data_IF_009821062879
#
_entry.id   IF_009821062879
#
_cell.length_a   1.000
_cell.length_b   1.000
_cell.length_c   1.000
_cell.angle_alpha   90.00
_cell.angle_beta   90.00
_cell.angle_gamma   90.00
#
_symmetry.space_group_name_H-M   'P 1'
#
loop_
_entity.id
_entity.type
_entity.pdbx_description
1 polymer ?
#
# COMPACT_ATOMS: atom_id res chain seq x y z
N UNK A 1 -54.71 -6.08 22.41
CA UNK A 1 -55.64 -6.01 21.10
C UNK A 1 -54.86 -5.54 20.12
N UNK A 2 -54.03 -6.03 19.63
CA UNK A 2 -52.66 -5.10 18.39
C UNK A 2 -52.43 -6.28 17.45
N UNK A 3 -52.78 -6.15 16.11
CA UNK A 3 -52.74 -6.92 15.24
C UNK A 3 -51.55 -6.84 14.38
N UNK A 4 -50.17 -7.26 14.32
CA UNK A 4 -49.36 -7.58 14.11
C UNK A 4 -49.30 -8.25 12.37
N UNK A 5 -49.41 -7.45 11.01
CA UNK A 5 -49.58 -8.44 9.91
C UNK A 5 -48.35 -8.92 9.44
N UNK A 6 -48.25 -10.29 8.99
CA UNK A 6 -47.35 -11.20 8.66
C UNK A 6 -47.04 -11.04 7.24
N UNK A 7 -46.40 -9.90 6.79
CA UNK A 7 -46.40 -10.29 4.94
C UNK A 7 -45.27 -11.31 4.54
N UNK A 8 -45.90 -12.16 4.05
CA UNK A 8 -45.76 -13.84 3.69
C UNK A 8 -44.70 -13.07 2.02
N UNK A 9 -43.03 -13.06 2.13
CA UNK A 9 -42.37 -12.82 0.91
C UNK A 9 -42.26 -14.58 0.08
N UNK A 10 -43.18 -14.80 -0.77
CA UNK A 10 -43.13 -16.15 -1.34
C UNK A 10 -41.77 -15.49 -2.69
N UNK A 11 -40.87 -16.49 -2.37
CA UNK A 11 -39.81 -16.85 -3.19
C UNK A 11 -40.17 -17.64 -4.39
N UNK A 12 -40.27 -17.10 -5.65
CA UNK A 12 -40.41 -17.31 -7.14
C UNK A 12 -39.44 -18.09 -7.54
N UNK A 13 -39.40 -19.14 -7.68
CA UNK A 13 -38.13 -20.48 -8.24
C UNK A 13 -38.10 -20.04 -9.93
N UNK A 14 -37.71 -18.97 -10.49
CA UNK A 14 -37.54 -19.11 -11.96
C UNK A 14 -35.72 -19.98 -11.63
N UNK A 15 -35.83 -20.74 -12.46
CA UNK A 15 -34.62 -21.61 -13.12
C UNK A 15 -33.71 -20.25 -13.91
N UNK A 16 -32.71 -20.25 -13.54
CA UNK A 16 -31.76 -19.39 -14.53
C UNK A 16 -31.26 -20.65 -15.14
N UNK A 17 -31.36 -21.31 -16.29
CA UNK A 17 -30.29 -21.99 -16.99
C UNK A 17 -28.98 -21.09 -17.70
N UNK A 18 -27.84 -21.91 -17.15
CA UNK A 18 -26.57 -21.13 -17.43
C UNK A 18 -26.18 -22.31 -18.50
N UNK A 19 -26.25 -21.94 -20.02
CA UNK A 19 -25.26 -23.25 -20.78
C UNK A 19 -23.80 -22.63 -20.51
N UNK A 20 -22.20 -23.29 -20.68
CA UNK A 20 -21.55 -22.85 -20.66
C UNK A 20 -20.16 -24.17 -19.28
N UNK A 21 -19.89 -24.57 -19.76
CA UNK A 21 -19.01 -25.47 -19.01
C UNK A 21 -17.49 -24.62 -19.42
N UNK A 22 -17.34 -23.95 -18.62
CA UNK A 22 -15.88 -23.23 -18.85
C UNK A 22 -14.96 -24.23 -17.97
N UNK A 23 -14.03 -25.13 -18.81
CA UNK A 23 -12.99 -25.47 -17.79
C UNK A 23 -11.90 -24.50 -17.78
N UNK A 24 -11.28 -24.24 -16.64
CA UNK A 24 -10.12 -23.88 -16.13
C UNK A 24 -9.04 -24.98 -16.29
N UNK A 25 -8.55 -25.17 -17.42
CA UNK A 25 -7.65 -25.80 -17.09
C UNK A 25 -5.86 -24.67 -16.70
N UNK A 26 -5.11 -25.22 -16.52
CA UNK A 26 -4.18 -24.73 -15.15
C UNK A 26 -3.92 -23.54 -16.60
N UNK A 27 -3.79 -22.28 -15.94
CA UNK A 27 -2.71 -21.02 -16.34
C UNK A 27 -1.81 -21.21 -15.25
N UNK A 28 -0.82 -21.67 -15.73
CA UNK A 28 1.29 -21.76 -15.51
C UNK A 28 0.95 -20.08 -15.68
N UNK A 29 1.18 -19.36 -14.45
CA UNK A 29 1.29 -18.14 -14.64
C UNK A 29 3.55 -18.62 -14.62
N UNK A 30 3.60 -18.56 -16.24
CA UNK A 30 5.06 -18.64 -16.19
C UNK A 30 5.57 -17.76 -16.21
N UNK A 31 5.66 -16.37 -15.25
CA UNK A 31 6.51 -15.35 -15.39
C UNK A 31 7.58 -15.34 -16.71
N UNK A 32 7.30 -15.14 -17.56
CA UNK A 32 8.09 -14.96 -19.13
C UNK A 32 8.29 -13.19 -18.57
N UNK A 33 9.44 -13.21 -17.99
CA UNK A 33 10.04 -11.97 -17.65
C UNK A 33 10.91 -11.50 -19.29
N UNK A 34 9.57 -11.09 -19.64
CA UNK A 34 10.20 -10.53 -21.33
C UNK A 34 10.94 -9.19 -21.07
N UNK A 35 12.50 -9.90 -20.93
CA UNK A 35 13.73 -8.71 -21.38
C UNK A 35 12.89 -8.02 -22.20
N UNK A 36 12.46 -6.79 -22.11
CA UNK A 36 12.41 -5.47 -23.08
C UNK A 36 13.58 -5.15 -23.66
N UNK A 37 14.23 -5.74 -24.14
CA UNK A 37 15.62 -5.41 -24.92
C UNK A 37 14.81 -4.26 -25.88
N UNK A 38 14.87 -3.63 -25.76
CA UNK A 38 14.59 -2.54 -26.51
C UNK A 38 16.21 -2.40 -27.24
N UNK A 39 16.48 -3.09 -28.05
CA UNK A 39 17.48 -3.13 -29.13
C UNK A 39 17.04 -1.97 -29.83
N UNK A 40 17.06 -0.39 -29.56
CA UNK A 40 17.27 0.25 -30.50
C UNK A 40 18.08 -0.13 -31.75
N UNK A 41 18.20 -0.44 -32.53
CA UNK A 41 19.01 -0.43 -34.17
C UNK A 41 18.67 0.91 -34.30
N UNK A 42 19.97 1.85 -34.67
CA UNK A 42 20.08 3.25 -34.76
C UNK A 42 19.77 3.05 -36.49
N UNK A 43 18.51 3.15 -37.08
CA UNK A 43 18.63 3.50 -38.44
C UNK A 43 18.95 4.97 -38.75
N UNK A 44 20.55 4.43 -39.14
CA UNK A 44 21.10 6.13 -40.04
C UNK A 44 20.28 5.49 -41.47
N UNK A 45 18.86 7.04 -41.15
CA UNK A 45 18.62 7.29 -42.62
C UNK A 45 18.98 8.56 -42.11
N UNK A 46 20.12 8.94 -42.50
CA UNK A 46 20.56 10.36 -43.54
C UNK A 46 19.48 11.10 -44.53
N UNK A 47 18.33 11.71 -43.46
CA UNK A 47 17.38 12.62 -44.32
C UNK A 47 18.60 13.69 -44.26
N UNK A 48 19.37 14.45 -44.57
CA UNK A 48 19.57 15.72 -44.64
C UNK A 48 18.37 16.39 -44.82
N UNK A 49 17.70 16.87 -43.51
CA UNK A 49 16.82 17.97 -43.72
C UNK A 49 17.79 19.27 -44.02
N UNK A 50 18.06 20.23 -45.08
CA UNK A 50 18.19 21.50 -44.62
C UNK A 50 17.53 21.86 -43.15
N UNK A 51 18.34 22.23 -42.24
CA UNK A 51 17.69 23.54 -41.67
C UNK A 51 17.83 24.68 -42.34
N UNK A 52 16.78 25.24 -43.36
CA UNK A 52 16.91 26.57 -43.50
C UNK A 52 16.47 27.42 -41.97
N UNK A 53 17.61 27.98 -42.02
CA UNK A 53 17.71 28.99 -40.62
C UNK A 53 17.19 30.03 -41.28
N UNK A 54 15.84 30.61 -41.18
CA UNK A 54 14.99 31.45 -41.80
C UNK A 54 15.80 32.54 -41.01
N UNK A 55 16.43 33.56 -41.47
CA UNK A 55 16.97 34.80 -40.86
C UNK A 55 15.66 35.42 -40.80
N UNK A 56 14.78 35.91 -39.31
CA UNK A 56 14.00 36.18 -39.30
C UNK A 56 14.66 37.76 -39.43
N UNK A 57 14.53 38.64 -40.28
CA UNK A 57 15.19 39.87 -40.67
C UNK A 57 13.90 40.56 -40.19
N UNK A 58 13.65 41.13 -38.79
CA UNK A 58 12.98 41.83 -37.91
C UNK A 58 12.74 43.30 -38.97
N UNK A 59 11.66 43.80 -39.34
CA UNK A 59 11.19 44.84 -40.27
C UNK A 59 12.08 46.21 -39.42
N UNK A 60 12.87 46.74 -40.13
CA UNK A 60 13.61 48.17 -39.45
C UNK A 60 12.85 48.72 -38.75
N UNK A 61 11.45 48.99 -39.22
CA UNK A 61 10.59 49.83 -38.15
C UNK A 61 10.66 49.30 -36.71
N UNK A 62 10.55 48.24 -36.80
CA UNK A 62 10.47 47.56 -35.22
C UNK A 62 11.50 47.89 -34.76
N UNK A 63 13.02 47.77 -35.00
CA UNK A 63 14.18 48.43 -34.27
C UNK A 63 14.18 49.83 -33.96
N UNK A 64 13.33 50.71 -34.88
CA UNK A 64 13.04 52.18 -34.18
C UNK A 64 12.58 52.40 -33.08
N UNK A 65 11.73 51.96 -32.85
CA UNK A 65 11.05 51.83 -31.39
C UNK A 65 11.70 50.93 -30.57
N UNK A 66 12.45 50.58 -30.78
CA UNK A 66 13.15 49.54 -29.29
C UNK A 66 14.65 50.20 -28.81
N UNK A 67 13.78 50.70 -27.74
CA UNK A 67 15.20 51.84 -26.87
C UNK A 67 16.88 50.96 -26.96
N UNK A 68 17.35 51.76 -27.27
CA UNK A 68 18.78 51.44 -27.64
C UNK A 68 19.54 51.33 -26.10
N UNK A 69 19.13 51.60 -25.27
CA UNK A 69 20.01 51.78 -24.13
C UNK A 69 19.73 50.50 -23.86
N UNK A 70 21.34 49.89 -22.73
CA UNK A 70 21.08 48.69 -22.36
C UNK A 70 20.30 48.13 -21.42
N UNK A 71 19.73 48.98 -20.93
CA UNK A 71 18.48 49.58 -19.84
C UNK A 71 17.14 49.22 -20.69
N UNK A 72 16.88 49.66 -21.87
CA UNK A 72 15.76 49.55 -22.70
C UNK A 72 15.71 48.07 -23.12
N UNK A 73 16.92 47.22 -23.49
CA UNK A 73 16.78 45.99 -23.91
C UNK A 73 16.48 44.73 -22.76
N UNK A 74 17.21 45.36 -21.62
CA UNK A 74 16.95 44.32 -20.22
C UNK A 74 15.02 44.39 -20.02
N UNK A 75 14.86 45.86 -20.12
CA UNK A 75 12.97 45.87 -20.05
C UNK A 75 12.02 44.86 -20.82
N UNK A 76 12.29 44.66 -22.59
CA UNK A 76 12.05 43.97 -23.21
C UNK A 76 12.08 42.35 -22.72
N UNK A 77 13.35 42.33 -22.37
CA UNK A 77 13.47 40.59 -21.92
C UNK A 77 12.67 40.11 -20.89
N UNK A 78 12.41 40.96 -19.91
CA UNK A 78 11.70 40.97 -18.37
C UNK A 78 10.47 40.33 -18.33
N UNK A 79 9.67 40.67 -19.16
CA UNK A 79 8.26 39.60 -20.01
C UNK A 79 8.12 38.45 -20.19
N UNK A 80 9.07 38.12 -20.85
CA UNK A 80 9.80 36.52 -21.58
C UNK A 80 10.45 35.75 -20.53
N UNK A 81 10.95 36.28 -19.72
CA UNK A 81 11.37 35.67 -18.60
C UNK A 81 10.38 35.25 -17.73
N UNK A 82 9.90 36.49 -17.23
CA UNK A 82 8.79 35.77 -16.67
C UNK A 82 7.86 34.51 -16.91
N UNK A 83 7.43 34.72 -18.51
CA UNK A 83 6.78 33.78 -18.90
C UNK A 83 6.94 32.40 -18.68
N UNK A 84 8.75 32.40 -18.89
CA UNK A 84 9.62 31.08 -19.12
C UNK A 84 9.64 30.73 -17.28
N UNK A 85 9.35 31.54 -16.45
CA UNK A 85 9.59 30.82 -14.71
C UNK A 85 8.32 30.57 -14.64
N UNK A 86 7.20 31.59 -15.01
CA UNK A 86 6.06 31.22 -14.73
C UNK A 86 5.15 29.35 -15.11
N UNK A 87 5.69 29.31 -16.48
CA UNK A 87 5.89 27.80 -17.09
C UNK A 87 6.59 26.64 -16.38
N UNK A 88 7.57 26.75 -16.21
CA UNK A 88 8.72 26.21 -14.87
C UNK A 88 7.85 25.69 -13.69
N UNK A 89 7.37 26.78 -13.24
CA UNK A 89 6.34 26.65 -12.06
C UNK A 89 5.27 26.24 -12.02
N UNK A 90 4.70 25.98 -13.18
CA UNK A 90 3.29 25.07 -13.46
C UNK A 90 3.74 23.73 -14.17
N UNK A 91 4.95 23.43 -14.54
CA UNK A 91 5.10 22.28 -14.86
C UNK A 91 5.87 21.55 -13.30
N UNK A 92 6.38 22.37 -12.56
CA UNK A 92 6.70 21.69 -11.28
C UNK A 92 5.62 21.08 -10.59
N UNK A 93 4.49 22.21 -10.08
CA UNK A 93 3.26 22.55 -9.73
C UNK A 93 2.28 20.84 -10.00
N UNK A 94 2.35 20.65 -11.64
CA UNK A 94 1.65 19.58 -12.31
C UNK A 94 2.17 18.57 -12.19
N UNK A 95 3.93 18.02 -11.85
CA UNK A 95 4.53 17.20 -11.68
C UNK A 95 4.54 16.19 -10.08
N UNK A 96 4.06 17.79 -8.99
CA UNK A 96 4.07 17.41 -7.54
C UNK A 96 2.37 16.79 -7.08
N UNK A 97 1.52 17.45 -8.32
CA UNK A 97 -0.10 16.62 -7.81
C UNK A 97 0.13 15.22 -8.46
N UNK A 98 0.69 15.01 -9.90
CA UNK A 98 1.02 13.95 -10.11
C UNK A 98 1.10 12.80 -9.28
N UNK A 99 2.64 13.09 -8.46
CA UNK A 99 3.32 12.69 -7.43
C UNK A 99 2.28 11.83 -6.27
N UNK A 100 1.31 13.00 -6.03
CA UNK A 100 0.44 13.22 -4.62
C UNK A 100 -0.30 12.22 -5.39
N UNK A 101 -1.26 12.39 -6.69
CA UNK A 101 -2.18 11.00 -6.93
C UNK A 101 -1.22 9.61 -7.15
N UNK A 102 -0.20 9.73 -7.32
CA UNK A 102 0.77 8.10 -7.53
C UNK A 102 0.36 7.63 -6.03
N UNK A 103 1.01 8.32 -5.23
CA UNK A 103 0.98 8.14 -3.64
C UNK A 103 -0.53 7.73 -3.00
N UNK A 104 -1.40 8.67 -3.48
CA UNK A 104 -2.77 8.05 -2.99
C UNK A 104 -3.10 7.00 -3.48
N UNK A 105 -3.40 6.43 -5.07
CA UNK A 105 -3.17 5.40 -5.53
C UNK A 105 -2.40 4.00 -5.13
N UNK A 106 -1.42 4.75 -4.61
CA UNK A 106 -0.56 3.45 -3.74
C UNK A 106 -1.01 2.88 -2.93
N UNK A 107 -1.53 4.05 -1.95
CA UNK A 107 -1.72 3.56 -0.49
C UNK A 107 -3.42 3.52 -0.71
N UNK A 108 -4.25 3.61 -1.78
CA UNK A 108 -5.22 2.69 -1.74
C UNK A 108 -5.30 0.89 -1.96
N UNK A 109 -4.16 0.83 -2.87
CA UNK A 109 -3.78 -0.29 -3.26
C UNK A 109 -3.62 -1.39 -1.43
N UNK A 110 -2.23 -0.45 -0.89
CA UNK A 110 -1.70 -1.49 0.04
C UNK A 110 -3.06 -1.45 1.32
N UNK A 111 -4.47 -0.30 1.41
CA UNK A 111 -5.27 -0.27 2.42
C UNK A 111 -6.35 -1.74 1.44
N UNK A 112 -6.36 -1.94 0.64
CA UNK A 112 -7.04 -3.16 -0.21
C UNK A 112 -6.00 -4.19 0.75
N UNK A 113 -5.05 -4.35 0.21
CA UNK A 113 -4.37 -5.73 0.52
C UNK A 113 -4.15 -5.64 2.04
N UNK A 114 -4.22 -4.62 3.31
CA UNK A 114 -4.13 -4.58 4.83
C UNK A 114 -5.74 -5.07 5.38
N UNK A 115 -6.75 -4.83 4.45
CA UNK A 115 -8.10 -5.26 4.64
C UNK A 115 -8.49 -6.79 4.72
N UNK A 116 -7.15 -7.55 3.35
CA UNK A 116 -7.43 -8.95 3.27
C UNK A 116 -6.72 -9.33 4.53
N UNK A 117 -5.41 -8.75 4.80
CA UNK A 117 -4.71 -9.41 5.99
C UNK A 117 -5.54 -9.50 7.38
N UNK A 118 -6.55 -8.19 7.87
CA UNK A 118 -7.55 -8.24 8.23
C UNK A 118 -8.63 -9.26 7.97
N UNK A 119 -8.98 -9.51 7.52
CA UNK A 119 -10.29 -10.82 6.90
C UNK A 119 -9.72 -11.60 7.08
N UNK A 120 -8.31 -12.05 6.83
CA UNK A 120 -7.51 -13.71 7.01
C UNK A 120 -7.45 -13.78 8.92
N UNK A 121 -6.87 -12.40 9.53
CA UNK A 121 -6.89 -12.50 10.72
C UNK A 121 -8.70 -12.88 11.58
N UNK A 122 -9.38 -12.33 11.44
CA UNK A 122 -10.68 -12.53 11.95
C UNK A 122 -11.14 -13.60 11.39
N UNK A 123 -11.42 -14.39 10.14
CA UNK A 123 -11.07 -15.67 10.23
C UNK A 123 -10.94 -17.01 10.84
N UNK A 124 -9.39 -16.64 11.15
CA UNK A 124 -9.26 -16.99 11.63
C UNK A 124 -8.93 -17.02 13.50
N UNK A 125 -9.39 -16.04 13.85
CA UNK A 125 -9.52 -15.76 15.27
C UNK A 125 -11.20 -16.45 15.64
N UNK A 126 -11.94 -16.72 14.64
CA UNK A 126 -13.09 -16.95 14.71
C UNK A 126 -13.19 -18.37 14.36
N UNK A 127 -12.30 -19.01 13.58
CA UNK A 127 -12.33 -20.75 13.33
C UNK A 127 -11.56 -20.92 14.79
N UNK A 128 -10.44 -20.21 14.87
CA UNK A 128 -9.76 -20.54 16.67
C UNK A 128 -11.10 -20.88 17.97
N UNK A 129 -11.92 -19.70 17.69
CA UNK A 129 -12.87 -19.70 18.88
C UNK A 129 -14.27 -20.56 18.74
N UNK A 130 -14.92 -20.99 17.59
CA UNK A 130 -15.38 -21.97 17.17
C UNK A 130 -14.87 -23.19 17.68
N UNK A 131 -13.53 -23.87 16.99
CA UNK A 131 -12.90 -24.79 17.29
C UNK A 131 -12.96 -25.14 19.33
N UNK A 132 -12.66 -24.04 20.07
CA UNK A 132 -12.63 -24.12 21.59
C UNK A 132 -14.14 -24.32 21.67
N UNK A 133 -14.79 -23.57 21.36
CA UNK A 133 -16.60 -24.06 21.91
C UNK A 133 -16.98 -25.66 21.40
N UNK A 134 -16.51 -25.75 20.51
CA UNK A 134 -16.46 -27.18 19.64
C UNK A 134 -15.68 -28.61 21.09
N UNK A 135 -14.87 -27.78 21.53
CA UNK A 135 -13.95 -29.10 22.34
C UNK A 135 -15.44 -29.15 23.93
N UNK A 136 -15.44 -28.01 24.36
CA UNK A 136 -16.45 -27.61 25.57
C UNK A 136 -17.90 -28.50 25.23
N UNK A 137 -18.49 -28.46 24.07
CA UNK A 137 -19.85 -29.21 24.04
C UNK A 137 -19.59 -30.97 23.90
N UNK A 138 -18.27 -30.98 23.18
CA UNK A 138 -17.89 -32.48 23.06
C UNK A 138 -17.28 -32.74 24.54
N UNK A 139 -16.87 -32.09 25.65
CA UNK A 139 -16.97 -32.67 27.00
C UNK A 139 -18.09 -32.48 27.67
N UNK A 140 -18.91 -32.22 27.29
CA UNK A 140 -20.31 -31.80 28.28
C UNK A 140 -21.17 -33.19 27.57
N UNK A 141 -21.17 -33.45 26.49
CA UNK A 141 -21.96 -34.26 25.56
C UNK A 141 -21.15 -35.85 25.46
N UNK A 142 -19.81 -36.09 25.84
CA UNK A 142 -18.90 -37.58 26.15
C UNK A 142 -18.01 -36.92 26.85
N UNK A 143 -17.66 -38.48 27.60
CA UNK A 143 -16.29 -38.60 28.47
C UNK A 143 -15.33 -38.44 27.61
N UNK A 144 -14.55 -37.53 27.94
CA UNK A 144 -12.97 -37.26 26.86
C UNK A 144 -12.01 -37.27 28.02
N UNK A 145 -11.07 -38.51 27.84
CA UNK A 145 -9.89 -38.81 28.60
C UNK A 145 -8.83 -38.05 27.54
N UNK A 146 -7.57 -37.48 28.50
CA UNK A 146 -6.42 -36.89 27.64
C UNK A 146 -6.36 -38.12 26.89
N UNK A 147 -5.52 -38.01 25.34
CA UNK A 147 -5.32 -38.62 24.70
C UNK A 147 -3.55 -39.12 25.13
N UNK A 148 -3.29 -40.10 25.26
CA UNK A 148 -2.22 -40.75 25.44
C UNK A 148 -1.24 -41.33 24.44
N UNK A 149 0.25 -41.26 24.15
CA UNK A 149 1.37 -41.67 23.19
C UNK A 149 0.38 -43.39 23.28
N UNK A 150 0.46 -43.81 24.21
CA UNK A 150 0.36 -45.30 24.31
C UNK A 150 -0.75 -45.60 23.68
N UNK A 151 -1.88 -44.72 24.03
CA UNK A 151 -2.99 -45.30 22.72
C UNK A 151 -3.20 -44.69 21.66
N UNK A 152 -1.79 -43.72 21.41
CA UNK A 152 -2.47 -43.63 19.55
C UNK A 152 -0.91 -44.70 18.94
N UNK A 153 0.32 -45.20 19.53
CA UNK A 153 0.42 -46.01 18.81
C UNK A 153 -0.19 -47.55 19.40
N UNK A 154 -0.78 -47.72 20.01
CA UNK A 154 -1.58 -49.03 19.90
C UNK A 154 -2.50 -49.18 17.89
N UNK A 155 -2.99 -47.92 18.10
CA UNK A 155 -4.16 -48.17 17.19
C UNK A 155 -3.43 -47.46 15.71
N UNK A 156 -2.16 -46.64 15.45
CA UNK A 156 -2.07 -46.22 14.50
C UNK A 156 -0.25 -47.03 13.88
N UNK A 157 0.47 -47.21 15.01
CA UNK A 157 1.82 -47.91 14.90
C UNK A 157 2.44 -46.37 15.64
N UNK A 158 3.57 -46.45 14.71
CA UNK A 158 4.63 -45.00 15.18
C UNK A 158 4.34 -44.14 14.54
N UNK A 159 4.32 -42.56 15.38
CA UNK A 159 3.81 -41.39 15.21
C UNK A 159 5.00 -40.83 14.96
N UNK A 160 5.43 -39.71 14.54
CA UNK A 160 6.15 -38.71 14.39
C UNK A 160 6.42 -37.74 15.56
N UNK A 161 7.49 -37.60 16.03
CA UNK A 161 7.49 -36.81 17.72
C UNK A 161 7.24 -35.38 17.05
N UNK A 162 6.70 -34.53 16.57
CA UNK A 162 6.16 -33.34 16.08
C UNK A 162 4.68 -33.53 15.88
N UNK A 163 4.13 -34.68 15.50
CA UNK A 163 2.46 -34.64 15.56
C UNK A 163 2.14 -35.23 17.02
N UNK A 164 3.09 -35.90 17.39
CA UNK A 164 2.59 -36.45 18.76
C UNK A 164 2.47 -35.39 19.68
N UNK A 165 3.65 -34.56 19.51
CA UNK A 165 3.51 -33.65 20.82
C UNK A 165 2.30 -32.31 20.41
N UNK A 166 2.13 -32.01 18.71
CA UNK A 166 1.04 -31.00 19.01
C UNK A 166 -0.26 -31.95 19.19
N UNK A 167 -0.36 -33.12 19.16
CA UNK A 167 -1.66 -33.95 19.68
C UNK A 167 -2.22 -34.15 21.46
N UNK A 168 -0.57 -34.45 21.43
CA UNK A 168 -0.75 -34.39 23.03
C UNK A 168 -0.67 -33.12 24.21
N UNK A 169 0.51 -32.69 23.71
CA UNK A 169 0.09 -31.03 24.46
C UNK A 169 -0.48 -30.10 23.83
N UNK A 170 -1.35 -30.19 22.65
CA UNK A 170 -2.30 -28.77 21.84
C UNK A 170 -1.39 -27.93 21.29
N UNK A 171 0.09 -27.97 21.39
CA UNK A 171 0.98 -27.10 20.80
C UNK A 171 1.46 -27.03 19.20
N UNK A 172 1.20 -26.46 18.41
CA UNK A 172 1.83 -26.13 17.14
C UNK A 172 3.33 -26.01 16.97
N UNK A 173 3.90 -26.20 16.19
CA UNK A 173 5.49 -25.99 15.95
C UNK A 173 5.49 -24.81 16.12
N UNK A 174 7.19 -24.42 16.74
CA UNK A 174 7.33 -22.94 16.80
C UNK A 174 6.96 -21.86 15.96
N UNK A 175 6.70 -21.31 16.27
CA UNK A 175 6.47 -19.95 15.64
C UNK A 175 7.61 -19.22 15.71
N UNK A 176 8.36 -18.61 14.36
CA UNK A 176 9.21 -18.26 14.07
C UNK A 176 9.15 -16.76 14.61
N UNK A 177 9.64 -16.24 15.58
CA UNK A 177 9.39 -15.04 16.93
C UNK A 177 9.66 -13.97 16.14
N UNK A 178 9.00 -12.85 15.45
CA UNK A 178 8.72 -11.68 14.87
C UNK A 178 9.65 -10.63 15.77
N UNK A 179 11.56 -10.77 15.84
CA UNK A 179 11.75 -9.29 16.28
C UNK A 179 11.97 -8.58 15.93
N UNK A 180 11.16 -7.51 16.24
CA UNK A 180 11.10 -6.16 15.55
C UNK A 180 11.81 -5.43 16.57
N UNK A 181 13.60 -5.15 16.06
CA UNK A 181 14.50 -4.58 16.82
C UNK A 181 14.82 -2.77 16.93
N UNK A 182 13.98 -2.38 15.95
CA UNK A 182 13.75 -1.08 15.49
C UNK A 182 13.12 -0.61 16.18
N UNK A 183 13.50 0.40 16.91
CA UNK A 183 12.72 1.47 18.27
C UNK A 183 11.89 2.31 17.73
N UNK A 184 11.85 2.68 16.39
CA UNK A 184 11.25 3.79 15.68
C UNK A 184 9.78 2.91 15.42
N UNK A 185 9.99 1.56 15.04
CA UNK A 185 8.81 0.90 14.54
C UNK A 185 8.04 0.52 15.39
N UNK A 186 8.77 0.02 16.23
CA UNK A 186 7.65 -0.42 17.58
C UNK A 186 7.16 0.63 18.08
N UNK A 187 7.44 1.82 18.30
CA UNK A 187 6.90 3.55 18.92
C UNK A 187 5.80 3.47 18.09
N UNK A 188 5.93 3.35 16.24
CA UNK A 188 4.80 3.61 15.10
C UNK A 188 4.34 2.50 15.52
N UNK A 189 4.44 1.45 15.39
CA UNK A 189 3.41 0.30 15.95
C UNK A 189 2.33 0.47 17.54
N UNK A 190 3.08 0.78 18.22
CA UNK A 190 2.07 1.07 19.46
C UNK A 190 1.39 2.12 19.48
N UNK A 191 1.76 3.15 18.58
CA UNK A 191 1.21 4.57 18.26
C UNK A 191 -0.03 4.44 17.32
N UNK A 192 -0.13 3.37 16.84
CA UNK A 192 -1.65 2.81 15.86
C UNK A 192 -2.33 1.78 16.50
N UNK A 193 -1.85 0.73 17.30
CA UNK A 193 -2.48 0.19 17.73
C UNK A 193 -3.23 1.33 19.29
N UNK A 194 -2.45 1.77 19.74
CA UNK A 194 -3.53 2.65 21.21
C UNK A 194 -4.03 3.95 20.52
N UNK A 195 -4.24 3.93 19.05
CA UNK A 195 -5.10 4.81 18.25
C UNK A 195 -4.79 6.18 18.57
N UNK A 196 -3.81 6.55 18.76
CA UNK A 196 -3.53 8.06 18.85
C UNK A 196 -3.82 9.22 17.99
N UNK A 197 -3.75 10.31 18.19
CA UNK A 197 -3.44 10.97 17.11
C UNK A 197 -3.17 10.96 15.64
N UNK A 198 -3.30 11.57 14.63
CA UNK A 198 -2.82 11.41 13.33
C UNK A 198 -1.63 12.05 13.19
N UNK A 199 -1.41 13.56 13.85
CA UNK A 199 -0.37 14.01 14.23
C UNK A 199 1.04 13.55 14.96
N UNK A 200 0.43 12.89 16.23
CA UNK A 200 1.82 12.15 16.97
C UNK A 200 2.15 10.94 16.30
N UNK A 201 0.91 9.91 15.29
CA UNK A 201 1.41 8.62 14.56
C UNK A 201 2.34 9.30 13.25
N UNK A 202 1.86 10.27 12.24
CA UNK A 202 2.93 11.20 11.51
C UNK A 202 4.14 11.63 12.29
N UNK A 203 4.35 12.06 13.45
CA UNK A 203 5.97 12.34 14.09
C UNK A 203 6.71 11.34 14.01
N UNK A 204 6.32 9.93 14.67
CA UNK A 204 6.50 8.50 14.44
C UNK A 204 7.28 8.23 12.89
N UNK A 205 5.98 7.92 12.01
CA UNK A 205 6.24 7.63 11.01
C UNK A 205 6.98 8.28 9.97
N UNK A 206 7.23 9.84 10.24
CA UNK A 206 8.33 10.57 9.85
C UNK A 206 9.48 10.48 9.92
N UNK A 207 10.18 9.72 11.50
CA UNK A 207 11.57 9.10 11.37
C UNK A 207 11.64 7.70 11.37
N UNK A 208 10.62 7.03 10.67
CA UNK A 208 10.80 5.68 10.18
C UNK A 208 11.08 5.28 8.79
N UNK A 209 12.27 4.88 8.43
CA UNK A 209 13.08 4.30 7.56
C UNK A 209 11.93 3.69 6.17
N UNK A 210 12.00 3.78 4.98
CA UNK A 210 10.95 2.89 4.18
C UNK A 210 11.81 1.16 4.36
N UNK A 211 12.91 1.22 4.10
CA UNK A 211 13.63 0.45 4.13
C UNK A 211 13.56 -0.48 4.89
N UNK A 212 13.31 -0.17 6.35
CA UNK A 212 13.29 -0.78 7.35
C UNK A 212 11.78 -1.17 7.66
N UNK A 213 10.75 -0.11 7.33
CA UNK A 213 9.31 -1.13 7.39
C UNK A 213 8.93 -2.11 6.00
N UNK A 214 9.50 -1.69 4.54
CA UNK A 214 9.65 -2.86 4.14
C UNK A 214 10.13 -3.95 4.62
N UNK A 215 11.76 -4.28 4.99
CA UNK A 215 12.28 -5.43 5.61
C UNK A 215 10.96 -6.19 6.91
N UNK A 216 10.53 -5.19 7.74
CA UNK A 216 9.85 -5.87 8.74
C UNK A 216 8.39 -6.25 8.24
N UNK A 217 8.03 -5.90 7.27
CA UNK A 217 7.20 -6.40 6.39
C UNK A 217 7.34 -7.47 5.65
N UNK A 218 8.37 -7.81 5.02
CA UNK A 218 9.16 -9.14 4.38
C UNK A 218 9.51 -10.37 5.49
N UNK A 219 10.13 -9.69 6.43
CA UNK A 219 9.60 -10.62 7.76
C UNK A 219 8.74 -11.37 8.55
N UNK A 220 7.98 -10.11 8.33
CA UNK A 220 6.94 -10.99 9.10
C UNK A 220 5.45 -12.04 8.04
N UNK A 221 5.68 -11.51 6.70
CA UNK A 221 5.19 -12.64 5.23
C UNK A 221 6.05 -13.47 5.82
N UNK A 222 7.06 -14.49 5.68
CA UNK A 222 8.73 -14.85 5.67
C UNK A 222 8.05 -15.75 6.74
N UNK A 223 7.71 -15.05 8.07
CA UNK A 223 7.70 -16.32 9.17
C UNK A 223 5.99 -16.80 8.84
N UNK A 224 4.97 -16.00 8.67
CA UNK A 224 3.40 -16.63 7.99
C UNK A 224 3.42 -17.85 7.01
N UNK A 225 4.78 -17.75 6.52
CA UNK A 225 5.15 -18.55 5.38
C UNK A 225 5.63 -20.03 6.09
N UNK A 226 6.73 -19.45 6.69
CA UNK A 226 7.88 -20.41 7.52
C UNK A 226 6.48 -21.21 8.38
N UNK A 227 5.71 -20.90 9.15
CA UNK A 227 5.00 -21.23 10.08
C UNK A 227 4.11 -22.85 9.55
N UNK A 228 2.98 -21.73 8.20
CA UNK A 228 2.53 -22.80 7.22
C UNK A 228 3.01 -23.89 6.69
N UNK A 229 4.44 -23.49 6.73
CA UNK A 229 5.73 -24.61 5.91
C UNK A 229 5.94 -25.83 7.11
N UNK A 230 5.92 -25.29 8.05
CA UNK A 230 5.93 -26.65 9.51
C UNK A 230 5.17 -27.49 9.95
N UNK A 231 3.99 -26.29 9.76
CA UNK A 231 2.47 -27.29 9.95
C UNK A 231 1.97 -28.06 9.25
N UNK A 232 2.40 -27.82 7.94
CA UNK A 232 1.70 -28.87 6.95
C UNK A 232 1.96 -30.25 6.90
N UNK A 233 3.34 -30.53 7.32
CA UNK A 233 2.82 -32.40 7.63
C UNK A 233 2.67 -32.72 9.02
N UNK A 234 2.11 -32.09 9.70
CA UNK A 234 1.47 -32.17 11.31
C UNK A 234 0.24 -32.39 10.51
N UNK A 235 -0.03 -31.49 10.09
CA UNK A 235 -1.81 -31.53 9.67
C UNK A 235 -2.00 -33.12 8.81
N UNK A 236 -0.70 -33.16 7.77
CA UNK A 236 -1.20 -34.13 7.24
C UNK A 236 -0.90 -35.86 7.96
N UNK A 237 -0.03 -35.61 8.97
CA UNK A 237 -0.06 -36.96 9.55
C UNK A 237 -1.39 -36.79 10.54
N UNK A 238 -1.92 -35.61 11.13
CA UNK A 238 -3.17 -35.90 11.64
C UNK A 238 -4.30 -36.81 11.15
N UNK A 239 -4.52 -36.05 10.00
CA UNK A 239 -5.33 -36.38 8.46
C UNK A 239 -5.32 -37.76 8.46
N UNK A 240 -4.24 -38.20 8.20
CA UNK A 240 -3.69 -39.76 8.39
C UNK A 240 -4.81 -40.79 9.57
N UNK A 241 -4.27 -39.96 10.59
CA UNK A 241 -4.43 -40.49 11.59
C UNK A 241 -6.13 -40.77 12.07
N UNK A 242 -7.25 -39.74 11.79
CA UNK A 242 -8.50 -39.59 11.36
C UNK A 242 -8.57 -41.00 10.70
N UNK A 243 -8.39 -41.09 9.66
CA UNK A 243 -8.75 -42.09 8.99
C UNK A 243 -8.75 -43.90 9.45
N UNK A 244 -7.45 -43.90 10.81
CA UNK A 244 -7.44 -45.03 11.24
C UNK A 244 -8.41 -45.01 12.31
N UNK A 245 -8.76 -43.74 13.10
CA UNK A 245 -9.19 -43.57 14.60
C UNK A 245 -10.78 -43.99 13.94
N UNK A 246 -11.33 -43.84 12.53
CA UNK A 246 -12.80 -43.49 12.05
C UNK A 246 -13.11 -45.39 12.39
N UNK A 247 -11.86 -46.29 12.30
CA UNK A 247 -12.63 -47.76 12.69
C UNK A 247 -12.58 -48.24 13.57
N UNK A 248 -11.71 -47.74 14.67
CA UNK A 248 -11.59 -48.11 15.83
C UNK A 248 -12.03 -47.86 17.06
N UNK A 249 -11.29 -48.33 18.28
CA UNK A 249 -12.28 -47.92 19.73
C UNK A 249 -12.75 -46.61 19.63
N UNK A 250 -14.22 -46.49 19.80
CA UNK A 250 -15.30 -45.12 19.71
C UNK A 250 -14.64 -44.19 20.98
N UNK A 251 -14.44 -44.72 21.59
CA UNK A 251 -14.03 -43.81 23.26
C UNK A 251 -12.29 -43.00 22.61
N UNK A 252 -11.75 -43.58 22.32
CA UNK A 252 -10.60 -43.36 21.82
C UNK A 252 -10.26 -42.44 20.44
N UNK A 253 -11.43 -42.78 19.89
CA UNK A 253 -11.73 -41.44 18.54
C UNK A 253 -12.20 -40.27 19.56
N UNK A 254 -13.28 -40.51 20.19
CA UNK A 254 -13.70 -38.96 20.99
C UNK A 254 -12.36 -38.64 21.29
N UNK A 255 -11.18 -39.00 21.95
CA UNK A 255 -10.59 -38.23 22.82
C UNK A 255 -9.27 -38.12 21.61
N UNK A 256 -9.10 -38.62 20.74
CA UNK A 256 -8.27 -37.98 19.49
C UNK A 256 -9.18 -36.70 18.76
N UNK A 257 -10.01 -36.87 18.90
CA UNK A 257 -10.89 -35.95 18.15
C UNK A 257 -10.63 -34.64 19.02
N UNK A 258 -11.10 -34.70 20.48
CA UNK A 258 -10.67 -33.63 21.07
C UNK A 258 -9.70 -33.01 20.92
N UNK A 259 -8.26 -33.92 21.22
CA UNK A 259 -6.57 -33.29 21.17
C UNK A 259 -6.68 -32.88 19.51
N UNK A 260 -7.28 -33.51 18.27
CA UNK A 260 -7.40 -32.70 17.21
C UNK A 260 -7.75 -31.11 17.40
N UNK A 261 -8.98 -31.01 17.91
CA UNK A 261 -9.62 -30.07 17.99
C UNK A 261 -8.84 -28.88 18.58
N UNK A 262 -8.36 -29.29 19.90
CA UNK A 262 -7.61 -28.73 20.49
C UNK A 262 -6.21 -27.76 19.85
N UNK A 263 -5.60 -28.43 19.04
CA UNK A 263 -4.59 -28.36 17.87
C UNK A 263 -5.23 -27.48 17.19
N UNK A 264 -5.76 -27.57 16.78
CA UNK A 264 -6.58 -26.58 15.24
C UNK A 264 -7.08 -25.23 16.10
N UNK A 265 -7.54 -25.20 17.11
CA UNK A 265 -7.52 -23.81 18.08
C UNK A 265 -6.38 -23.25 17.72
N UNK A 266 -5.53 -23.77 18.94
CA UNK A 266 -4.12 -23.12 18.65
C UNK A 266 -3.37 -23.07 17.76
N UNK A 267 -3.54 -23.73 16.41
CA UNK A 267 -2.63 -23.27 15.50
C UNK A 267 -3.50 -22.33 14.63
N UNK A 268 -4.73 -21.67 14.75
CA UNK A 268 -5.62 -20.95 14.91
C UNK A 268 -5.21 -19.53 14.74
N UNK A 269 -4.89 -19.59 16.37
CA UNK A 269 -4.41 -18.53 17.19
C UNK A 269 -3.46 -17.65 16.56
N UNK A 270 -2.11 -18.87 16.25
CA UNK A 270 -0.79 -18.70 15.98
C UNK A 270 -0.91 -18.14 14.80
N UNK A 271 -1.55 -18.18 13.65
CA UNK A 271 -1.97 -17.74 12.21
C UNK A 271 -2.82 -16.64 12.24
N UNK A 272 -3.68 -16.31 13.78
CA UNK A 272 -4.26 -14.77 13.09
C UNK A 272 -3.04 -13.65 13.93
N UNK A 273 -2.48 -14.25 15.04
CA UNK A 273 -1.56 -12.98 15.38
C UNK A 273 -0.42 -12.76 14.14
N UNK A 274 0.09 -13.76 13.14
CA UNK A 274 0.88 -13.59 12.14
C UNK A 274 0.59 -12.85 10.80
N UNK A 275 -1.13 -12.68 10.65
CA UNK A 275 -1.64 -12.47 9.82
C UNK A 275 -1.73 -11.19 10.58
N UNK A 276 -2.63 -10.50 11.43
CA UNK A 276 -2.12 -9.79 12.63
C UNK A 276 -0.93 -8.69 12.48
N UNK A 277 0.13 -9.34 12.58
CA UNK A 277 1.43 -8.56 12.34
C UNK A 277 1.76 -8.03 11.16
N UNK A 278 1.29 -8.58 9.80
CA UNK A 278 1.08 -8.33 8.50
C UNK A 278 0.70 -7.22 8.34
N UNK A 279 -0.66 -7.25 8.84
CA UNK A 279 -1.97 -6.26 8.75
C UNK A 279 -1.74 -4.85 9.19
N UNK A 280 -0.87 -4.67 10.42
CA UNK A 280 -0.32 -3.42 11.11
C UNK A 280 0.45 -2.91 10.47
N UNK A 281 1.23 -3.65 9.69
CA UNK A 281 2.86 -3.04 8.70
C UNK A 281 2.45 -3.11 7.44
N UNK A 282 1.27 -3.24 6.88
CA UNK A 282 0.60 -2.46 5.61
C UNK A 282 0.00 -1.40 6.49
N UNK A 283 -0.86 -1.42 6.84
CA UNK A 283 -1.31 0.25 7.93
C UNK A 283 -0.78 0.92 8.06
N UNK A 284 0.44 1.10 8.48
CA UNK A 284 1.36 1.86 8.76
C UNK A 284 2.28 2.56 7.20
N UNK A 285 2.79 1.27 6.26
CA UNK A 285 2.68 1.93 4.94
C UNK A 285 1.58 2.69 4.60
N UNK A 286 0.47 2.19 4.21
CA UNK A 286 -0.84 3.17 3.70
C UNK A 286 -0.38 4.42 4.82
N UNK A 287 -0.39 4.41 6.07
CA UNK A 287 -0.67 6.19 7.10
C UNK A 287 0.43 6.93 6.02
N UNK A 288 1.64 6.04 5.98
CA UNK A 288 3.02 6.54 5.58
C UNK A 288 2.81 7.20 4.24
N UNK A 289 2.07 6.71 3.23
CA UNK A 289 2.26 7.09 1.89
C UNK A 289 1.36 7.93 1.81
N UNK A 290 -0.18 8.17 2.73
CA UNK A 290 -1.25 8.89 2.75
C UNK A 290 -0.34 10.00 2.92
N UNK A 291 0.49 10.45 3.82
CA UNK A 291 1.48 11.68 4.73
C UNK A 291 2.06 12.26 3.77
N UNK A 292 2.49 11.12 2.59
CA UNK A 292 3.76 11.42 1.52
C UNK A 292 2.69 12.01 0.75
N UNK A 293 2.11 11.93 0.17
CA UNK A 293 0.48 12.10 -0.70
C UNK A 293 0.23 13.53 -0.63
N UNK A 294 -0.28 13.62 1.19
CA UNK A 294 -0.47 15.37 1.40
C UNK A 294 0.70 16.25 1.62
N UNK A 295 1.91 15.81 1.84
CA UNK A 295 3.15 16.55 1.65
C UNK A 295 3.45 17.33 -0.05
N UNK A 296 3.00 16.42 -0.76
CA UNK A 296 3.22 16.65 -2.38
C UNK A 296 1.95 17.01 -2.83
N UNK A 297 0.79 17.19 -2.27
CA UNK A 297 -0.15 18.23 -2.42
C UNK A 297 -0.08 18.96 -1.95
N UNK A 298 0.30 19.48 -1.04
CA UNK A 298 0.92 21.04 0.12
C UNK A 298 1.40 21.56 -0.82
N UNK A 299 2.36 20.80 -1.45
CA UNK A 299 3.80 22.01 -1.98
C UNK A 299 3.21 22.19 -3.48
N UNK A 300 2.74 21.55 -4.41
CA UNK A 300 1.80 21.60 -5.44
C UNK A 300 0.95 23.06 -5.50
N UNK A 301 0.36 22.97 -3.95
CA UNK A 301 -0.95 24.42 -4.08
C UNK A 301 0.50 25.41 -3.73
N UNK A 302 1.21 25.13 -3.36
CA UNK A 302 2.40 26.47 -2.85
C UNK A 302 3.06 27.09 -4.45
N UNK A 303 3.39 26.18 -4.93
CA UNK A 303 3.71 26.34 -6.47
C UNK A 303 2.81 26.83 -7.88
N UNK A 304 1.51 26.38 -7.25
CA UNK A 304 0.04 27.12 -8.09
C UNK A 304 0.23 28.63 -7.51
N UNK A 305 0.59 28.81 -6.12
CA UNK A 305 0.52 30.36 -5.72
C UNK A 305 1.76 31.25 -6.60
N UNK A 306 2.92 30.34 -6.50
CA UNK A 306 4.04 31.08 -7.20
C UNK A 306 3.81 31.62 -8.59
N UNK A 307 2.83 30.43 -9.24
CA UNK A 307 2.39 30.45 -10.74
C UNK A 307 1.84 31.81 -10.91
N UNK A 308 0.72 31.79 -9.91
CA UNK A 308 -0.26 32.58 -10.67
C UNK A 308 0.28 34.17 -10.27
N UNK A 309 1.13 34.05 -9.02
CA UNK A 309 2.15 35.42 -8.67
C UNK A 309 2.78 35.66 -10.11
N UNK A 310 3.74 35.46 -10.73
CA UNK A 310 4.68 35.43 -11.72
C UNK A 310 3.85 36.05 -12.86
N UNK A 311 2.36 35.41 -13.44
CA UNK A 311 1.30 35.81 -14.18
C UNK A 311 1.33 37.05 -14.33
N UNK A 312 1.08 37.00 -12.56
CA UNK A 312 0.16 38.64 -12.56
C UNK A 312 1.27 40.08 -12.80
N UNK A 313 2.71 39.52 -12.35
CA UNK A 313 4.29 40.19 -12.64
C UNK A 313 4.08 40.27 -14.04
N UNK A 314 3.95 39.40 -15.15
CA UNK A 314 3.70 39.50 -16.28
C UNK A 314 2.79 40.59 -16.94
N UNK A 315 1.35 40.39 -16.45
CA UNK A 315 -0.11 41.71 -16.57
C UNK A 315 0.51 42.75 -15.87
N UNK A 316 1.21 42.84 -14.77
CA UNK A 316 1.72 44.86 -14.31
C UNK A 316 2.44 45.01 -15.54
N UNK A 317 3.63 44.68 -15.75
CA UNK A 317 4.60 44.27 -16.78
C UNK A 317 4.43 45.30 -17.93
N UNK A 318 3.32 44.16 -18.87
CA UNK A 318 2.59 44.65 -19.65
C UNK A 318 1.84 45.94 -19.78
N UNK A 319 1.32 45.90 -18.44
CA UNK A 319 0.64 47.47 -18.37
C UNK A 319 1.50 48.39 -18.54
N UNK A 320 2.84 48.21 -17.39
CA UNK A 320 3.70 48.99 -17.42
C UNK A 320 4.54 49.83 -18.87
N UNK A 321 4.38 48.96 -19.48
CA UNK A 321 4.68 49.27 -20.81
C UNK A 321 3.55 49.94 -21.94
N UNK A 322 2.34 49.62 -21.66
CA UNK A 322 1.54 50.52 -22.29
C UNK A 322 0.99 51.63 -21.48
N UNK A 323 1.52 52.13 -20.00
CA UNK A 323 0.91 53.45 -19.78
C UNK A 323 2.02 54.39 -19.64
N UNK A 324 3.34 53.96 -20.60
CA UNK A 324 4.80 55.34 -20.67
C UNK A 324 5.13 55.25 -18.87
N UNK A 325 4.86 55.35 -17.71
CA UNK A 325 5.15 55.84 -16.61
C UNK A 325 6.37 54.57 -15.89
N UNK A 326 7.48 54.63 -17.15
CA UNK A 326 8.36 53.47 -16.81
C UNK A 326 8.93 53.27 -15.63
N UNK A 327 9.32 54.19 -14.36
CA UNK A 327 10.55 54.05 -13.54
C UNK A 327 9.66 53.42 -12.20
N UNK A 328 8.55 53.73 -11.69
CA UNK A 328 7.83 53.16 -10.79
C UNK A 328 7.08 51.37 -10.54
N UNK A 329 5.99 51.42 -11.50
CA UNK A 329 5.62 50.22 -11.85
C UNK A 329 6.83 49.11 -12.49
N UNK A 330 8.06 49.23 -13.49
CA UNK A 330 8.88 48.63 -13.64
C UNK A 330 9.53 48.28 -12.04
N UNK A 331 10.23 48.86 -11.19
CA UNK A 331 10.86 48.65 -9.78
C UNK A 331 9.64 47.66 -9.21
N UNK A 332 8.54 47.94 -9.38
CA UNK A 332 7.42 46.72 -8.96
C UNK A 332 7.69 45.20 -9.51
N UNK A 333 7.66 45.47 -10.69
CA UNK A 333 7.67 44.16 -11.81
C UNK A 333 9.30 43.47 -11.09
N UNK A 334 10.24 43.94 -11.20
CA UNK A 334 11.07 43.53 -10.81
C UNK A 334 11.49 42.63 -9.71
N UNK A 335 10.92 43.13 -8.44
CA UNK A 335 10.80 42.56 -7.38
C UNK A 335 9.78 42.10 -7.12
N UNK A 336 8.73 41.81 -7.50
CA UNK A 336 7.91 40.83 -7.20
C UNK A 336 8.30 39.53 -8.40
N UNK A 337 9.24 39.99 -9.29
CA UNK A 337 9.58 38.53 -10.57
C UNK A 337 10.87 37.59 -9.08
N UNK A 338 11.55 38.93 -8.17
CA UNK A 338 12.70 38.33 -7.71
C UNK A 338 11.75 37.67 -6.40
N UNK A 339 11.02 38.12 -5.17
CA UNK A 339 10.21 37.44 -4.53
C UNK A 339 9.89 36.58 -5.04
N UNK A 340 9.57 36.05 -6.23
CA UNK A 340 8.55 34.89 -6.50
C UNK A 340 9.54 34.13 -7.02
N UNK A 341 10.50 34.16 -7.33
CA UNK A 341 11.94 33.18 -7.59
C UNK A 341 12.44 32.85 -6.25
N UNK A 342 12.50 33.62 -5.63
CA UNK A 342 13.41 33.47 -4.02
C UNK A 342 11.85 32.32 -3.27
N UNK A 343 10.93 33.01 -3.53
CA UNK A 343 9.91 31.90 -2.89
C UNK A 343 9.62 30.77 -3.23
N UNK A 344 10.15 30.33 -4.93
CA UNK A 344 9.84 28.69 -5.10
C UNK A 344 10.80 28.11 -4.88
N UNK A 345 12.12 28.97 -4.70
CA UNK A 345 13.16 28.38 -3.89
C UNK A 345 12.88 27.96 -2.47
N UNK A 346 12.42 28.50 -1.72
CA UNK A 346 12.15 28.30 -0.51
C UNK A 346 10.89 27.24 -0.46
N UNK A 347 10.26 27.48 -0.92
CA UNK A 347 8.99 26.11 -1.21
C UNK A 347 9.62 24.85 -1.54
N UNK A 348 10.79 24.83 -2.67
CA UNK A 348 11.36 23.52 -3.00
C UNK A 348 12.05 23.16 -1.73
N UNK A 349 13.16 23.89 -0.92
CA UNK A 349 13.90 23.50 0.22
C UNK A 349 13.59 23.10 0.84
N UNK A 350 12.31 23.67 1.48
CA UNK A 350 11.65 23.44 3.36
C UNK A 350 10.66 23.06 3.03
N UNK A 351 9.42 22.99 1.98
CA UNK A 351 8.20 22.61 1.95
C UNK A 351 8.37 21.26 2.32
#
# INVERSE_FOLDING_TARGET
MFQTARETRRVRDDKISFPGRVHFSGVNVEFHAAAINHSFAPTNRLGSRLTIAMKTQIPEQLKADVPQTTMGKLLLVTPVVMTVIATLLAGLASSEMTRAQYDRAYAAQLQSKAGDQWNYFQAKKLRGAIQRNSIDLLQAAAEIHPLTAAGLEKTSGPVDAATLDALLKGAPPAAPTVTVSDANLKIALAAVENARPEDEIAATLNALPDATLAAALKSARDNATAFDGATKPVNQAIDRLEKVFAVGDRSLNHDFTAARIRFSAVRYEVEARLNQAVANLLELQVRKNNLSAERHHKRSGKFFFGMLAAQAAVIVSTFSLAAQKRNFLWSVAAIAGVVALAFAVYVYLWV
#
